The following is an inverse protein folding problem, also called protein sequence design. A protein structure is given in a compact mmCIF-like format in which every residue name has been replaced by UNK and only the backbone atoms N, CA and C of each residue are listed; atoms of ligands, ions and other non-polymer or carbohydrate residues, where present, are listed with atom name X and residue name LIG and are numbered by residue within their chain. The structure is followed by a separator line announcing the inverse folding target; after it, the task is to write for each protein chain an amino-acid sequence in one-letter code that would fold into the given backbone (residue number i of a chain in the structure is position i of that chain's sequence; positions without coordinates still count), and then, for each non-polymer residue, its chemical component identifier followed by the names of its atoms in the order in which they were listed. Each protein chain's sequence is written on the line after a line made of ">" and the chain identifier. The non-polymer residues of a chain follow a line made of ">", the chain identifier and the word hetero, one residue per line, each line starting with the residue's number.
data_IF_641205571497
#
_entry.id   IF_641205571497
#
_cell.length_a   1.000
_cell.length_b   1.000
_cell.length_c   1.000
_cell.angle_alpha   90.00
_cell.angle_beta   90.00
_cell.angle_gamma   90.00
#
_symmetry.space_group_name_H-M   'P 1'
#
loop_
_entity.id
_entity.type
_entity.pdbx_description
1 polymer ?
#
# COMPACT_ATOMS: atom_id res chain seq x y z
N UNK A 1 12.93 -18.45 2.44
CA UNK A 1 12.63 -16.76 1.66
C UNK A 1 12.59 -15.79 3.31
N UNK A 2 11.06 -15.48 3.50
CA UNK A 2 10.91 -14.78 5.20
C UNK A 2 11.73 -15.08 5.91
N UNK A 3 12.41 -16.18 6.45
CA UNK A 3 12.76 -16.70 7.50
C UNK A 3 14.20 -16.45 7.84
N UNK A 4 14.98 -15.30 6.57
CA UNK A 4 16.34 -14.85 6.37
C UNK A 4 15.96 -13.66 6.57
N UNK A 5 15.16 -12.54 6.16
CA UNK A 5 14.54 -11.36 6.72
C UNK A 5 14.28 -11.01 8.36
N UNK A 6 15.17 -9.35 8.62
CA UNK A 6 14.78 -9.03 9.85
C UNK A 6 13.41 -8.41 9.82
N UNK A 7 12.72 -9.12 10.75
CA UNK A 7 11.61 -8.04 11.51
C UNK A 7 10.93 -7.10 10.38
N UNK A 8 11.98 -6.16 10.35
CA UNK A 8 11.53 -4.70 9.48
C UNK A 8 11.66 -4.96 8.40
N UNK A 9 12.83 -5.67 7.84
CA UNK A 9 12.77 -5.82 5.85
C UNK A 9 11.72 -6.91 6.06
N UNK A 10 10.77 -7.59 6.52
CA UNK A 10 9.99 -8.61 6.42
C UNK A 10 8.56 -7.43 6.89
N UNK A 11 8.41 -6.85 7.58
CA UNK A 11 7.42 -5.29 7.50
C UNK A 11 7.53 -4.58 6.26
N UNK A 12 8.75 -4.14 5.63
CA UNK A 12 9.24 -3.52 4.31
C UNK A 12 8.17 -4.15 3.53
N UNK A 13 8.86 -5.21 3.19
CA UNK A 13 8.32 -6.46 1.97
C UNK A 13 6.82 -6.43 1.89
N UNK A 14 6.23 -6.33 3.15
CA UNK A 14 4.83 -6.93 3.47
C UNK A 14 3.97 -5.17 3.20
N UNK A 15 4.29 -4.21 3.09
CA UNK A 15 4.06 -2.40 2.94
C UNK A 15 3.69 -2.45 1.61
N UNK A 16 5.48 -2.92 1.25
CA UNK A 16 5.81 -2.56 -0.61
C UNK A 16 4.25 -3.61 -1.50
N UNK A 17 4.20 -4.61 -0.64
CA UNK A 17 3.23 -5.63 -1.54
C UNK A 17 2.04 -5.29 -1.71
N UNK A 18 1.50 -4.77 -0.11
CA UNK A 18 0.40 -4.13 -0.04
C UNK A 18 0.36 -2.71 -1.40
N UNK A 19 1.27 -2.05 -1.04
CA UNK A 19 1.33 -0.93 -2.28
C UNK A 19 0.96 -1.28 -3.56
N UNK A 20 2.05 -1.97 -3.92
CA UNK A 20 1.82 -2.80 -5.13
C UNK A 20 0.79 -3.38 -5.82
N UNK A 21 -0.20 -4.02 -5.21
CA UNK A 21 -1.46 -4.51 -5.00
C UNK A 21 -2.54 -3.52 -5.10
N UNK A 22 -2.32 -2.46 -3.93
CA UNK A 22 -3.02 -1.53 -4.26
C UNK A 22 -3.27 -0.25 -5.73
N UNK A 23 -2.22 -0.61 -6.02
CA UNK A 23 -2.41 0.18 -7.68
C UNK A 23 -3.04 -0.49 -8.56
N UNK A 24 -3.05 0.29 -9.61
CA UNK A 24 -4.26 -0.17 -11.37
C UNK A 24 -3.48 -0.96 -11.75
N UNK A 25 -1.77 -0.96 -12.13
CA UNK A 25 -0.83 -1.39 -12.52
C UNK A 25 0.38 -1.33 -11.81
N UNK A 26 0.46 -2.55 -12.32
CA UNK A 26 1.97 -2.77 -11.24
C UNK A 26 2.94 -3.66 -12.61
N UNK A 27 4.18 -2.76 -12.70
CA UNK A 27 5.36 -3.48 -13.60
C UNK A 27 6.30 -3.87 -12.04
N UNK A 28 6.43 -5.37 -12.24
CA UNK A 28 7.57 -6.21 -11.65
C UNK A 28 9.02 -6.11 -11.50
N UNK A 29 9.08 -5.42 -12.94
CA UNK A 29 10.54 -4.99 -12.56
C UNK A 29 10.98 -3.47 -11.80
N UNK A 30 10.08 -2.97 -12.17
CA UNK A 30 10.09 -1.85 -11.51
C UNK A 30 9.69 -1.90 -10.16
N UNK A 31 9.19 -2.65 -9.60
CA UNK A 31 8.66 -2.72 -8.48
C UNK A 31 9.61 -3.42 -7.13
N UNK A 32 10.47 -4.77 -8.01
CA UNK A 32 11.37 -5.34 -7.63
C UNK A 32 13.05 -4.51 -7.10
N UNK A 33 13.23 -3.44 -8.11
CA UNK A 33 14.06 -2.30 -8.07
C UNK A 33 14.06 -1.52 -6.94
N UNK A 34 12.89 -1.04 -6.61
CA UNK A 34 12.09 -0.12 -5.54
C UNK A 34 12.24 -0.98 -4.11
N UNK A 35 12.29 -2.20 -3.87
CA UNK A 35 12.35 -2.76 -2.86
C UNK A 35 13.84 -2.52 -2.36
N UNK A 36 13.51 -2.20 -0.76
CA UNK A 36 14.76 -1.14 -0.08
C UNK A 36 15.43 -2.97 0.44
N UNK A 37 15.56 -3.62 -0.15
CA UNK A 37 16.05 -5.18 0.11
C UNK A 37 17.56 -5.28 -0.62
N UNK A 38 18.30 -6.27 -0.36
CA UNK A 38 19.37 -6.50 -0.45
C UNK A 38 19.37 -7.18 -2.44
N UNK A 39 19.96 -7.44 -2.88
CA UNK A 39 20.34 -7.69 -4.45
C UNK A 39 20.02 -9.30 -4.56
N UNK A 40 20.59 -10.02 -3.56
CA UNK A 40 20.62 -11.28 -3.50
C UNK A 40 19.11 -11.82 -3.00
N UNK A 41 18.55 -11.30 -2.36
CA UNK A 41 17.01 -11.35 -1.63
C UNK A 41 15.87 -10.71 -3.07
N UNK A 42 16.43 -9.74 -3.72
CA UNK A 42 15.42 -9.15 -5.01
C UNK A 42 16.23 -10.55 -6.25
N UNK A 43 16.48 -11.05 -6.35
CA UNK A 43 16.71 -12.19 -7.67
C UNK A 43 16.12 -13.57 -6.90
N UNK A 44 15.95 -13.53 -5.41
CA UNK A 44 15.02 -15.06 -5.04
C UNK A 44 13.60 -14.72 -4.95
N UNK A 45 13.38 -13.45 -4.99
CA UNK A 45 12.17 -13.17 -5.25
C UNK A 45 11.35 -13.30 -6.74
N UNK A 46 12.70 -12.91 -7.72
CA UNK A 46 11.89 -12.43 -8.68
C UNK A 46 11.97 -14.18 -9.46
N UNK A 47 13.06 -15.17 -9.06
CA UNK A 47 12.59 -16.49 -9.44
C UNK A 47 11.87 -17.39 -8.91
N UNK A 48 11.02 -16.90 -7.91
CA UNK A 48 9.98 -17.21 -6.99
C UNK A 48 8.75 -16.85 -7.94
N UNK A 49 8.65 -15.87 -8.38
CA UNK A 49 7.73 -15.25 -8.79
C UNK A 49 7.53 -15.07 -10.21
N UNK A 50 8.42 -15.47 -11.07
CA UNK A 50 8.62 -15.54 -12.66
C UNK A 50 7.65 -16.15 -13.04
N UNK A 51 8.09 -17.62 -12.47
CA UNK A 51 7.51 -18.64 -13.34
C UNK A 51 5.93 -18.89 -13.03
N UNK A 52 5.29 -18.03 -11.92
CA UNK A 52 4.04 -17.49 -11.49
C UNK A 52 3.42 -16.45 -12.11
N UNK A 53 3.62 -15.12 -12.45
CA UNK A 53 3.36 -13.75 -13.20
C UNK A 53 4.59 -13.99 -14.56
N UNK A 54 4.39 -14.81 -15.46
CA UNK A 54 5.15 -14.61 -16.93
C UNK A 54 4.91 -13.14 -17.73
N UNK A 55 3.61 -12.76 -17.10
CA UNK A 55 3.50 -11.37 -17.39
C UNK A 55 4.40 -10.06 -16.90
N UNK A 56 5.28 -9.21 -16.71
CA UNK A 56 5.78 -8.64 -16.18
C UNK A 56 5.21 -7.28 -15.81
N UNK A 57 4.10 -6.77 -16.32
CA UNK A 57 3.22 -5.75 -16.51
C UNK A 57 1.91 -6.50 -16.07
N UNK A 58 1.10 -6.12 -15.01
CA UNK A 58 0.08 -6.44 -14.60
C UNK A 58 -1.01 -5.83 -14.37
N UNK A 59 -2.23 -5.67 -14.82
CA UNK A 59 -3.43 -4.74 -15.11
C UNK A 59 -3.85 -5.51 -13.78
N UNK A 60 -4.14 -4.72 -12.29
CA UNK A 60 -4.79 -5.26 -11.19
C UNK A 60 -6.55 -4.80 -11.51
N UNK A 61 -7.20 -5.50 -11.51
CA UNK A 61 -8.73 -5.17 -11.34
C UNK A 61 -9.04 -4.98 -9.68
N UNK A 62 -9.88 -3.87 -9.94
CA UNK A 62 -10.25 -3.10 -8.74
C UNK A 62 -11.10 -4.36 -7.56
N UNK A 63 -11.44 -5.05 -8.14
CA UNK A 63 -12.34 -5.86 -7.41
C UNK A 63 -11.46 -6.93 -6.68
N UNK A 64 -10.30 -7.17 -7.33
CA UNK A 64 -9.39 -8.26 -7.14
C UNK A 64 -8.09 -7.45 -5.86
N UNK A 65 -7.99 -6.41 -6.18
CA UNK A 65 -7.41 -5.55 -4.98
C UNK A 65 -7.64 -5.34 -3.52
N UNK A 66 -8.56 -5.20 -3.70
CA UNK A 66 -10.31 -5.57 -2.57
C UNK A 66 -10.18 -6.73 -1.79
N UNK A 67 -10.22 -7.57 -2.65
CA UNK A 67 -9.88 -9.27 -1.86
C UNK A 67 -8.79 -9.60 -1.27
N UNK A 68 -7.58 -9.09 -1.82
CA UNK A 68 -6.05 -9.46 -1.06
C UNK A 68 -5.68 -8.36 0.27
N UNK A 69 -5.93 -7.24 -0.11
CA UNK A 69 -6.15 -6.46 1.43
C UNK A 69 -7.29 -6.30 2.07
N UNK A 70 -6.90 -6.76 3.44
CA UNK A 70 -8.76 -6.82 4.48
C UNK A 70 -8.54 -5.63 5.22
N UNK A 71 -7.49 -4.68 4.85
CA UNK A 71 -7.56 -3.15 5.54
C UNK A 71 -6.71 -2.39 5.30
N UNK A 72 -7.45 -1.20 4.53
CA UNK A 72 -6.28 -0.30 4.57
C UNK A 72 -6.23 0.43 5.69
N UNK A 73 -4.61 0.84 5.89
CA UNK A 73 -3.96 1.74 7.07
C UNK A 73 -3.56 2.69 6.53
N UNK A 74 -3.83 4.17 7.04
CA UNK A 74 -2.88 5.05 7.12
C UNK A 74 -2.31 5.72 8.40
N UNK A 75 -1.12 6.08 8.37
CA UNK A 75 0.10 6.43 9.35
C UNK A 75 0.32 8.05 8.87
N UNK A 76 -0.32 9.09 9.77
CA UNK A 76 0.20 10.23 10.04
C UNK A 76 0.81 10.85 10.71
N UNK A 77 1.38 12.10 11.52
CA UNK A 77 1.85 13.05 11.46
C UNK A 77 1.26 12.91 13.30
N UNK A 78 2.15 12.96 14.66
CA UNK A 78 1.45 12.93 15.70
C UNK A 78 0.86 12.15 16.62
N UNK A 79 1.28 10.65 15.86
CA UNK A 79 0.99 9.17 16.42
C UNK A 79 -0.40 8.95 15.65
N UNK A 80 -1.09 9.66 14.76
CA UNK A 80 -2.45 9.43 13.91
C UNK A 80 -1.94 8.09 13.54
N UNK A 81 -3.02 7.23 13.43
CA UNK A 81 -3.11 5.77 13.08
C UNK A 81 -4.86 5.61 12.88
N UNK A 82 -5.13 5.40 11.12
CA UNK A 82 -6.62 5.14 11.01
C UNK A 82 -6.34 3.86 10.31
N UNK A 83 -7.41 3.13 10.66
CA UNK A 83 -7.29 1.40 10.07
C UNK A 83 -8.87 1.40 9.43
N UNK A 84 -9.19 1.29 8.41
CA UNK A 84 -10.70 0.81 7.39
C UNK A 84 -10.75 -0.25 6.83
N UNK A 85 -11.92 -0.92 6.99
CA UNK A 85 -11.77 -2.46 6.63
C UNK A 85 -11.94 -2.13 4.82
N UNK A 86 -11.27 -3.10 4.06
CA UNK A 86 -10.89 -2.64 3.01
C UNK A 86 -12.58 -2.72 1.72
N UNK A 87 -13.25 -4.02 2.70
CA UNK A 87 -14.50 -3.98 1.87
C UNK A 87 -15.36 -2.53 2.32
N UNK A 88 -15.09 -1.55 2.84
CA UNK A 88 -15.89 -0.45 2.97
C UNK A 88 -15.05 0.52 2.98
N UNK A 89 -13.82 0.46 2.23
CA UNK A 89 -12.70 1.39 2.03
C UNK A 89 -13.41 2.62 0.63
N UNK A 90 -14.11 2.14 -0.40
CA UNK A 90 -14.47 3.12 -0.91
C UNK A 90 -15.79 3.47 -0.91
N UNK A 91 -16.19 3.03 0.23
CA UNK A 91 -17.77 3.52 0.47
C UNK A 91 -17.53 4.89 2.03
N UNK A 92 -16.22 4.66 2.63
CA UNK A 92 -15.41 6.05 3.69
C UNK A 92 -14.87 6.67 2.97
N UNK A 93 -14.02 6.21 2.22
CA UNK A 93 -12.67 7.09 1.64
C UNK A 93 -12.96 7.66 0.53
N UNK A 94 -13.67 9.18 0.59
CA UNK A 94 -13.73 10.13 -0.30
C UNK A 94 -12.98 10.57 -1.71
N UNK A 95 -12.06 10.42 -1.27
CA UNK A 95 -10.51 11.31 -1.53
C UNK A 95 -9.09 11.37 -0.67
N UNK A 96 -7.79 11.31 -1.37
CA UNK A 96 -6.94 10.91 -1.00
C UNK A 96 -5.61 12.22 -2.22
N UNK A 97 -5.21 12.73 -1.39
CA UNK A 97 -4.24 14.04 -1.94
C UNK A 97 -3.45 14.22 -1.55
N UNK A 98 -2.23 14.40 -2.07
CA UNK A 98 -0.79 15.55 -1.73
C UNK A 98 -1.14 16.46 -1.88
N UNK A 99 -1.68 18.35 -1.12
CA UNK A 99 -1.88 19.13 -1.44
C UNK A 99 -0.31 19.90 -1.39
N UNK A 100 0.07 20.72 -2.03
CA UNK A 100 1.40 21.47 -2.29
C UNK A 100 1.42 22.71 -2.66
N UNK A 101 0.06 23.28 -3.11
CA UNK A 101 -0.39 24.73 -3.55
C UNK A 101 -0.96 25.45 -2.80
N UNK A 102 -1.68 25.11 -1.42
CA UNK A 102 -2.10 25.83 -0.27
C UNK A 102 -1.11 26.90 0.15
N UNK A 103 -1.72 28.34 0.17
CA UNK A 103 -0.69 29.79 0.14
C UNK A 103 -0.66 29.65 1.56
N UNK A 104 -1.07 28.92 2.52
CA UNK A 104 -1.39 29.20 4.02
C UNK A 104 -0.24 28.15 4.51
N UNK A 105 -0.21 27.37 4.13
CA UNK A 105 0.11 25.60 4.63
C UNK A 105 1.55 25.05 4.22
N UNK A 106 2.07 24.56 4.72
CA UNK A 106 3.13 23.73 4.09
C UNK A 106 2.42 22.21 3.42
N UNK A 107 2.92 21.98 2.44
CA UNK A 107 2.72 20.52 1.87
C UNK A 107 2.30 19.65 2.91
N UNK A 108 0.77 19.44 2.66
CA UNK A 108 0.43 18.12 3.50
C UNK A 108 -0.54 17.14 3.05
N UNK A 109 -0.53 16.11 3.63
CA UNK A 109 -1.58 14.78 2.63
C UNK A 109 -2.96 15.05 3.83
N UNK A 110 -3.83 14.68 2.82
CA UNK A 110 -5.07 15.42 2.84
C UNK A 110 -5.75 13.88 2.89
N UNK A 111 -6.95 13.43 3.54
CA UNK A 111 -8.01 12.15 3.09
C UNK A 111 -8.91 12.54 3.58
N UNK A 112 -9.88 12.06 2.76
CA UNK A 112 -11.43 13.14 3.32
C UNK A 112 -11.93 11.41 3.42
N UNK A 113 -13.05 11.23 4.76
CA UNK A 113 -13.12 10.03 5.16
C UNK A 113 -15.20 10.51 5.22
N UNK A 114 -15.95 9.69 4.89
CA UNK A 114 -17.61 10.14 5.07
C UNK A 114 -18.18 9.23 5.28
N UNK A 115 -18.38 8.92 6.62
CA UNK A 115 -19.83 8.21 7.50
C UNK A 115 -20.86 9.03 7.57
N UNK A 116 -21.58 7.84 7.71
CA UNK A 116 -23.36 8.33 8.11
C UNK A 116 -23.54 9.01 9.56
N UNK A 117 -22.50 8.13 10.28
CA UNK A 117 -22.43 8.83 11.79
C UNK A 117 -20.97 8.87 12.38
N UNK A 118 -20.59 10.39 13.35
CA UNK A 118 -19.48 10.10 14.03
C UNK A 118 -19.87 10.08 15.14
N UNK A 119 -18.64 9.17 16.13
CA UNK A 119 -19.32 9.26 17.26
C UNK A 119 -17.40 9.31 18.41
N UNK A 120 -17.40 10.30 19.12
CA UNK A 120 -16.16 10.38 19.68
C UNK A 120 -15.94 9.43 20.65
N UNK A 121 -14.58 8.30 20.45
CA UNK A 121 -14.88 7.67 21.81
C UNK A 121 -14.12 8.53 22.87
N UNK A 122 -13.88 8.27 24.05
CA UNK A 122 -13.14 8.90 24.70
C UNK A 122 -12.73 8.10 25.96
#
# INVERSE_FOLDING_TARGET
>A
MRQRLTGEENETLEDSILQAVASRRLNLDTWLENLPLADEIKQEIDLAISPRLPARELSIDRGFSQQLVRKVKYRGEGGLRLEVPSENYYTLVVSEEHITDDPERPPFYRIVIETEEWKRVV
#
